data_IF_189189699378
#
_entry.id   IF_189189699378
#
_cell.length_a   1.000
_cell.length_b   1.000
_cell.length_c   1.000
_cell.angle_alpha   90.00
_cell.angle_beta   90.00
_cell.angle_gamma   90.00
#
_symmetry.space_group_name_H-M   'P 1'
#
loop_
_entity.id
_entity.type
_entity.pdbx_description
1 polymer ?
#
# COMPACT_ATOMS: atom_id res chain seq x y z
N UNK A 1 -37.11 -5.86 -13.04
CA UNK A 1 -37.64 -5.70 -11.53
C UNK A 1 -36.42 -6.01 -10.44
N UNK A 2 -36.63 -4.41 -9.93
CA UNK A 2 -35.70 -4.56 -8.39
C UNK A 2 -34.69 -4.93 -8.06
N UNK A 3 -33.45 -4.02 -8.77
CA UNK A 3 -32.24 -4.25 -7.17
C UNK A 3 -32.38 -3.05 -6.96
N UNK A 4 -32.37 -2.36 -5.25
CA UNK A 4 -32.69 -1.64 -4.10
C UNK A 4 -31.12 -0.79 -4.65
N UNK A 5 -31.99 1.01 -4.20
CA UNK A 5 -30.79 1.63 -4.11
C UNK A 5 -31.07 1.72 -2.86
N UNK A 6 -30.26 2.36 -2.11
CA UNK A 6 -29.84 2.93 -0.46
C UNK A 6 -29.09 1.99 -0.14
N UNK A 7 -27.82 2.65 0.67
CA UNK A 7 -27.39 3.58 1.28
C UNK A 7 -26.42 4.45 1.28
N UNK A 8 -25.96 5.46 1.21
CA UNK A 8 -25.27 6.49 1.75
C UNK A 8 -24.77 6.79 2.64
N UNK A 9 -23.30 7.04 3.09
CA UNK A 9 -22.81 7.50 4.19
C UNK A 9 -21.65 7.94 4.34
N UNK A 10 -21.31 9.40 3.92
CA UNK A 10 -20.30 10.33 4.07
C UNK A 10 -18.89 10.51 3.31
N UNK A 11 -18.17 11.57 2.84
CA UNK A 11 -17.11 11.68 1.57
C UNK A 11 -16.08 11.78 1.78
N UNK A 12 -15.24 10.77 1.60
CA UNK A 12 -13.93 11.02 1.43
C UNK A 12 -14.01 11.30 -0.57
N UNK A 13 -13.33 12.15 -1.15
CA UNK A 13 -13.01 12.30 -2.71
C UNK A 13 -12.17 11.13 -2.61
N UNK A 14 -13.64 10.01 -2.96
CA UNK A 14 -13.37 8.67 -3.77
C UNK A 14 -13.38 8.62 -5.31
N UNK A 15 -12.68 8.03 -6.01
CA UNK A 15 -12.78 7.98 -7.53
C UNK A 15 -12.05 7.20 -7.97
N UNK A 16 -12.73 6.23 -8.36
CA UNK A 16 -12.27 4.73 -9.47
C UNK A 16 -12.62 5.04 -10.75
N UNK A 17 -11.63 4.93 -11.37
CA UNK A 17 -11.34 5.05 -12.86
C UNK A 17 -12.41 3.33 -13.59
N UNK A 18 -13.02 3.54 -14.40
CA UNK A 18 -13.63 2.43 -15.63
C UNK A 18 -12.12 2.74 -16.70
N UNK A 19 -12.24 1.19 -17.03
CA UNK A 19 -11.31 0.84 -18.25
C UNK A 19 -12.33 -0.09 -18.61
N UNK A 20 -12.38 -0.26 -20.10
CA UNK A 20 -13.36 -1.27 -20.48
C UNK A 20 -12.49 -2.59 -20.88
N UNK A 21 -11.01 -2.59 -20.46
CA UNK A 21 -10.22 -3.33 -20.49
C UNK A 21 -8.86 -3.09 -20.06
N UNK A 22 -8.21 -2.93 -18.76
CA UNK A 22 -7.36 -2.60 -18.46
C UNK A 22 -7.41 -2.10 -16.83
N UNK A 23 -5.88 -1.78 -16.65
CA UNK A 23 -5.99 -1.64 -14.70
C UNK A 23 -6.62 -0.16 -14.65
N UNK A 24 -7.39 -0.42 -13.42
CA UNK A 24 -7.87 0.79 -12.54
C UNK A 24 -7.05 1.11 -11.36
N UNK A 25 -6.60 2.59 -11.48
CA UNK A 25 -6.42 3.41 -10.21
C UNK A 25 -7.04 3.72 -9.85
N UNK A 26 -6.93 3.00 -8.56
CA UNK A 26 -7.67 3.73 -7.74
C UNK A 26 -6.61 5.14 -6.63
N UNK A 27 -7.17 6.05 -6.34
CA UNK A 27 -6.50 7.01 -5.67
C UNK A 27 -7.15 7.85 -4.81
N UNK A 28 -7.04 8.41 -3.65
CA UNK A 28 -7.36 9.34 -2.66
C UNK A 28 -6.49 9.91 -1.85
N UNK A 29 -7.19 11.23 -1.68
CA UNK A 29 -6.74 12.42 -0.94
C UNK A 29 -7.00 12.12 0.55
N UNK A 30 -6.31 12.39 1.50
CA UNK A 30 -6.49 12.29 2.95
C UNK A 30 -5.76 13.71 3.96
N UNK A 31 -5.97 13.11 5.04
CA UNK A 31 -4.87 13.86 6.16
C UNK A 31 -4.61 13.22 7.38
N UNK A 32 -3.56 12.95 7.68
CA UNK A 32 -3.12 12.07 8.59
C UNK A 32 -4.26 12.20 10.40
N UNK A 33 -4.39 13.30 9.91
CA UNK A 33 -5.62 13.57 11.40
C UNK A 33 -7.10 13.11 10.97
N UNK A 34 -7.10 13.02 9.67
CA UNK A 34 -8.78 12.62 9.70
C UNK A 34 -8.74 11.43 10.23
N UNK A 35 -10.61 11.15 10.52
CA UNK A 35 -11.38 10.04 11.34
C UNK A 35 -11.01 9.04 10.56
N UNK A 36 -11.33 8.95 9.24
CA UNK A 36 -11.17 8.00 8.22
C UNK A 36 -10.20 7.70 7.67
N UNK A 37 -8.58 8.04 8.51
CA UNK A 37 -7.50 7.71 7.57
C UNK A 37 -7.01 6.08 7.76
N UNK A 38 -6.48 5.84 7.22
CA UNK A 38 -6.37 4.03 6.23
C UNK A 38 -4.86 4.13 6.24
N UNK A 39 -3.85 4.67 6.36
CA UNK A 39 -2.69 4.70 5.74
C UNK A 39 -2.21 3.40 6.72
N UNK A 40 -2.29 3.49 7.80
CA UNK A 40 -2.15 2.20 8.92
C UNK A 40 -2.23 0.65 8.56
N UNK A 41 -3.64 0.80 7.91
CA UNK A 41 -4.36 -0.27 7.85
C UNK A 41 -4.11 -1.10 6.40
N UNK A 42 -3.98 -0.22 5.47
CA UNK A 42 -3.35 0.48 3.80
C UNK A 42 -1.99 -0.76 4.06
N UNK A 43 -1.17 -0.38 4.73
CA UNK A 43 0.28 -0.64 4.75
C UNK A 43 -0.28 -2.52 5.49
N UNK A 44 -0.70 -2.53 6.44
CA UNK A 44 -1.52 -3.83 6.78
C UNK A 44 -2.06 -4.83 6.24
N UNK A 45 -2.56 -4.62 5.27
CA UNK A 45 -3.57 -5.25 4.60
C UNK A 45 -2.42 -5.64 3.18
N UNK A 46 -1.49 -5.00 3.30
CA UNK A 46 -0.22 -5.75 1.97
C UNK A 46 0.88 -6.74 2.75
N UNK A 47 0.61 -7.89 2.87
CA UNK A 47 0.98 -8.90 3.30
C UNK A 47 2.29 -9.26 2.89
N UNK A 48 3.07 -8.64 1.57
CA UNK A 48 4.31 -8.96 1.60
C UNK A 48 4.65 -8.32 0.43
N UNK A 49 5.81 -7.17 1.30
CA UNK A 49 6.76 -6.57 0.80
C UNK A 49 8.00 -6.65 -0.14
N UNK A 50 8.49 -6.72 -0.93
CA UNK A 50 9.43 -6.94 -1.54
C UNK A 50 10.56 -6.00 -1.51
N UNK A 51 9.70 -4.36 -2.17
CA UNK A 51 10.44 -3.58 -1.69
C UNK A 51 9.88 -2.12 -1.91
N UNK A 52 10.78 -1.23 -1.17
CA UNK A 52 10.21 0.52 -0.87
C UNK A 52 11.08 1.37 -1.60
N UNK A 53 10.50 2.43 -2.09
CA UNK A 53 11.58 3.33 -2.35
C UNK A 53 10.90 4.76 -1.88
N UNK A 54 12.00 5.34 -1.46
CA UNK A 54 11.79 6.99 -0.81
C UNK A 54 12.01 8.08 -1.97
N UNK A 55 11.02 9.10 -2.35
CA UNK A 55 11.52 9.70 -3.30
C UNK A 55 11.46 11.25 -2.40
N UNK A 56 12.51 12.45 -2.49
CA UNK A 56 12.84 13.60 -1.61
C UNK A 56 13.02 14.67 -2.43
N UNK A 57 12.48 15.21 -3.20
CA UNK A 57 12.38 16.64 -3.83
C UNK A 57 12.88 17.95 -3.23
N UNK A 58 14.00 19.04 -4.18
CA UNK A 58 13.91 19.89 -3.24
C UNK A 58 14.69 20.95 -4.60
N UNK A 59 14.19 22.22 -4.23
CA UNK A 59 13.75 23.41 -5.63
C UNK A 59 15.41 23.66 -5.64
N UNK A 60 16.51 23.61 -4.97
CA UNK A 60 17.72 24.26 -4.79
C UNK A 60 19.31 23.34 -5.37
N UNK A 61 19.88 23.97 -5.47
CA UNK A 61 20.96 23.00 -5.76
C UNK A 61 21.76 23.65 -4.37
N UNK A 62 21.37 22.41 -3.33
CA UNK A 62 22.21 22.33 -1.67
C UNK A 62 22.89 20.70 -1.81
N UNK A 63 23.63 21.13 -1.67
CA UNK A 63 25.22 20.01 -1.55
C UNK A 63 24.70 19.60 0.04
N UNK A 64 24.54 20.51 1.22
CA UNK A 64 24.65 19.97 2.36
C UNK A 64 23.02 19.50 2.87
N UNK A 65 21.67 20.16 2.41
CA UNK A 65 20.54 19.26 2.44
C UNK A 65 20.91 18.29 1.99
N UNK A 66 21.88 18.14 0.24
CA UNK A 66 21.71 16.55 0.09
C UNK A 66 22.02 15.60 0.77
N UNK A 67 23.23 16.18 1.27
CA UNK A 67 24.23 14.89 2.21
C UNK A 67 23.22 14.89 3.86
N UNK A 68 22.65 15.77 3.77
CA UNK A 68 21.58 15.42 4.86
C UNK A 68 20.21 14.48 4.62
N UNK A 69 19.76 14.68 3.51
CA UNK A 69 18.83 14.16 2.99
C UNK A 69 19.21 12.15 2.82
N UNK A 70 20.43 12.21 2.21
CA UNK A 70 21.06 10.95 1.56
C UNK A 70 21.23 10.66 3.24
N UNK A 71 21.91 10.87 4.45
CA UNK A 71 22.16 10.15 5.41
C UNK A 71 20.60 9.90 6.29
N UNK A 72 19.67 10.64 6.42
CA UNK A 72 18.23 10.13 6.90
C UNK A 72 17.74 9.12 5.92
N UNK A 73 17.35 9.28 4.53
CA UNK A 73 17.39 7.96 3.86
C UNK A 73 17.65 6.29 4.19
N UNK A 74 19.95 6.62 4.52
CA UNK A 74 20.26 5.85 5.13
C UNK A 74 19.37 4.96 6.17
N UNK A 75 19.34 6.09 6.87
CA UNK A 75 18.69 5.63 8.58
C UNK A 75 17.22 5.16 9.10
N UNK A 76 16.58 5.32 7.92
CA UNK A 76 15.33 5.31 7.77
C UNK A 76 15.12 3.49 7.79
N UNK A 77 16.03 2.66 6.96
CA UNK A 77 16.57 1.47 7.09
C UNK A 77 17.85 0.92 6.89
N UNK A 78 18.42 0.69 8.18
CA UNK A 78 19.66 0.41 8.90
C UNK A 78 20.37 -0.63 7.94
N UNK A 79 21.77 -0.84 7.28
CA UNK A 79 22.08 -1.94 6.64
C UNK A 79 22.36 -3.69 7.13
N UNK A 80 22.17 -3.60 8.80
CA UNK A 80 22.14 -4.54 9.51
C UNK A 80 20.42 -5.42 9.17
N UNK A 81 19.51 -4.52 8.79
CA UNK A 81 18.40 -5.15 8.26
C UNK A 81 18.30 -6.23 7.11
N UNK A 82 17.81 -7.07 7.27
CA UNK A 82 17.59 -8.52 6.29
C UNK A 82 16.96 -9.23 6.50
N UNK A 83 16.75 -10.30 5.59
CA UNK A 83 16.12 -11.78 5.80
C UNK A 83 17.05 -12.76 5.84
N UNK A 84 16.30 -14.00 6.02
CA UNK A 84 17.10 -15.30 5.62
C UNK A 84 16.30 -16.28 4.32
N UNK A 85 17.88 -16.66 3.86
CA UNK A 85 17.18 -17.30 2.67
C UNK A 85 17.60 -18.85 3.29
N UNK A 86 16.26 -19.55 3.13
CA UNK A 86 16.19 -21.02 3.96
C UNK A 86 16.16 -21.94 2.86
N UNK A 87 16.69 -23.32 2.83
CA UNK A 87 16.51 -23.83 1.58
C UNK A 87 16.28 -25.35 2.73
N UNK A 88 14.67 -25.86 2.79
CA UNK A 88 14.48 -26.64 3.31
C UNK A 88 12.89 -26.81 2.92
N UNK A 89 12.88 -28.22 3.73
CA UNK A 89 11.25 -28.46 3.56
C UNK A 89 10.00 -27.93 4.21
N UNK A 90 8.97 -27.02 3.28
CA UNK A 90 7.93 -26.57 3.85
C UNK A 90 7.43 -27.10 5.39
N UNK A 91 7.54 -28.68 5.66
CA UNK A 91 6.67 -29.71 6.64
C UNK A 91 8.46 -29.42 7.73
N UNK A 92 9.21 -28.65 7.34
CA UNK A 92 10.26 -29.02 9.02
C UNK A 92 9.79 -26.81 9.27
N UNK A 93 9.91 -26.36 8.19
CA UNK A 93 9.44 -25.33 8.40
C UNK A 93 8.37 -24.82 9.22
N UNK A 94 7.43 -25.71 8.91
CA UNK A 94 6.27 -25.12 9.74
C UNK A 94 6.12 -25.96 10.98
N UNK A 95 7.06 -26.85 11.21
CA UNK A 95 7.33 -27.72 12.07
C UNK A 95 8.03 -27.01 13.41
N UNK A 96 9.24 -26.11 12.87
CA UNK A 96 9.75 -25.27 13.80
C UNK A 96 8.98 -24.21 14.05
N UNK A 97 7.99 -23.49 13.06
CA UNK A 97 7.17 -22.37 13.76
C UNK A 97 5.97 -22.68 14.66
N UNK A 98 5.62 -23.81 14.75
CA UNK A 98 4.21 -24.11 15.04
C UNK A 98 4.81 -24.78 16.47
N UNK A 99 6.23 -25.69 16.68
CA UNK A 99 6.41 -26.00 18.15
C UNK A 99 7.17 -24.94 18.85
N UNK A 100 7.64 -23.65 17.91
CA UNK A 100 8.12 -22.50 19.17
C UNK A 100 7.31 -21.34 19.26
N UNK A 101 6.09 -21.93 19.02
CA UNK A 101 4.64 -21.56 18.89
C UNK A 101 4.39 -19.72 18.46
N UNK A 102 5.62 -19.19 17.42
CA UNK A 102 6.09 -17.78 17.58
C UNK A 102 5.50 -17.13 16.43
N UNK A 103 4.79 -17.86 15.77
CA UNK A 103 2.96 -17.55 15.22
C UNK A 103 1.91 -16.65 15.80
N UNK A 104 2.05 -17.43 16.87
CA UNK A 104 0.62 -16.99 18.09
C UNK A 104 1.62 -16.29 19.59
N UNK A 105 3.03 -15.50 19.39
CA UNK A 105 3.20 -14.96 20.06
C UNK A 105 2.63 -13.52 19.76
N UNK A 106 2.38 -12.94 20.60
CA UNK A 106 2.53 -11.15 20.72
C UNK A 106 3.07 -10.54 19.98
N UNK A 107 3.18 -9.56 19.02
CA UNK A 107 4.41 -8.89 18.51
C UNK A 107 5.46 -9.88 17.97
N UNK A 108 4.72 -10.91 17.35
CA UNK A 108 5.97 -11.36 16.49
C UNK A 108 4.82 -11.55 15.13
N UNK A 109 6.07 -11.58 13.95
CA UNK A 109 5.50 -11.72 12.93
C UNK A 109 6.70 -12.36 11.99
N UNK A 110 5.90 -13.43 11.08
CA UNK A 110 6.23 -14.40 10.53
C UNK A 110 6.36 -14.41 9.22
N UNK A 111 7.11 -14.11 7.97
CA UNK A 111 6.99 -14.32 6.58
C UNK A 111 7.66 -14.90 6.08
N UNK A 112 7.35 -15.90 5.41
CA UNK A 112 8.04 -16.27 4.11
C UNK A 112 7.60 -16.43 3.07
N UNK A 113 8.55 -16.34 1.59
CA UNK A 113 7.46 -17.20 0.38
C UNK A 113 8.90 -17.80 -0.57
N UNK A 114 8.21 -18.74 -1.34
CA UNK A 114 9.23 -19.64 -1.71
C UNK A 114 9.31 -18.97 -2.68
N UNK A 115 11.37 -19.18 -3.22
CA UNK A 115 11.61 -18.38 -3.94
C UNK A 115 11.50 -19.43 -5.72
N UNK A 116 10.26 -20.17 -5.65
CA UNK A 116 10.12 -21.25 -6.93
C UNK A 116 10.54 -20.48 -8.58
N UNK A 117 10.95 -20.85 -9.43
CA UNK A 117 11.05 -20.59 -10.94
C UNK A 117 9.77 -20.09 -11.52
N UNK A 118 9.64 -18.44 -10.96
CA UNK A 118 8.14 -17.93 -11.33
C UNK A 118 6.47 -18.47 -11.26
N UNK A 119 6.07 -17.93 -11.34
CA UNK A 119 4.50 -18.17 -10.75
C UNK A 119 4.23 -18.69 -11.93
N UNK A 120 4.39 -19.10 -13.06
CA UNK A 120 4.26 -19.48 -14.46
C UNK A 120 4.49 -21.27 -14.28
N UNK A 121 5.45 -21.47 -13.34
CA UNK A 121 5.50 -23.00 -12.78
C UNK A 121 4.52 -23.39 -11.86
N UNK A 122 3.33 -22.60 -11.87
CA UNK A 122 1.80 -22.94 -11.08
C UNK A 122 1.81 -23.54 -9.46
N UNK A 123 3.15 -22.95 -9.04
CA UNK A 123 3.60 -23.19 -7.72
C UNK A 123 4.38 -22.07 -6.66
N UNK A 124 3.21 -21.73 -6.05
CA UNK A 124 3.51 -20.54 -4.81
C UNK A 124 3.34 -21.15 -3.95
N UNK A 125 4.18 -20.70 -2.70
CA UNK A 125 3.78 -21.29 -1.13
C UNK A 125 3.98 -19.61 -0.29
N UNK A 126 3.12 -18.68 0.32
CA UNK A 126 3.51 -18.68 1.36
C UNK A 126 3.20 -18.30 2.90
N UNK A 127 3.59 -17.65 4.04
CA UNK A 127 3.43 -18.21 5.16
C UNK A 127 3.41 -16.27 5.17
N UNK A 128 1.99 -16.05 6.27
CA UNK A 128 1.65 -14.22 5.97
C UNK A 128 1.97 -13.70 7.47
N UNK A 129 1.98 -12.44 7.49
CA UNK A 129 2.38 -12.03 8.87
C UNK A 129 0.69 -12.14 9.70
N UNK A 130 -0.39 -12.52 9.32
CA UNK A 130 -1.62 -12.64 9.78
C UNK A 130 -1.91 -14.12 10.04
N UNK A 131 -0.65 -14.92 10.47
CA UNK A 131 -0.33 -16.35 10.80
C UNK A 131 -1.08 -17.69 9.75
N UNK A 132 -1.31 -16.93 8.36
CA UNK A 132 -1.69 -18.29 7.23
C UNK A 132 -0.27 -18.47 6.53
N UNK A 133 -1.21 -20.04 5.95
CA UNK A 133 -0.51 -20.52 5.31
C UNK A 133 -1.07 -20.42 3.74
N UNK A 134 -0.36 -19.71 3.09
CA UNK A 134 -1.28 -20.12 1.70
C UNK A 134 -0.11 -20.55 0.45
N UNK A 135 -0.93 -21.09 -0.69
CA UNK A 135 -0.24 -22.67 -1.32
C UNK A 135 -1.24 -22.30 -2.40
N UNK A 136 -0.74 -21.52 -3.74
CA UNK A 136 -1.31 -21.90 -5.02
C UNK A 136 -0.55 -23.16 -5.68
N UNK A 137 -1.14 -24.16 -5.90
CA UNK A 137 -0.66 -25.53 -6.54
C UNK A 137 -1.29 -25.70 -7.45
N UNK A 138 -1.22 -26.92 -8.82
CA UNK A 138 -1.09 -27.75 -8.98
C UNK A 138 -2.76 -28.73 -8.95
N UNK A 139 -3.38 -29.26 -9.35
CA UNK A 139 -3.88 -30.25 -9.39
C UNK A 139 -3.65 -31.57 -8.69
N UNK A 140 -2.16 -32.16 -9.09
CA UNK A 140 -1.67 -33.11 -8.50
C UNK A 140 -1.24 -32.81 -7.33
N UNK A 141 -0.72 -31.77 -7.34
CA UNK A 141 -0.11 -31.60 -5.86
C UNK A 141 -1.26 -31.12 -4.50
N UNK A 142 -2.20 -31.00 -5.18
CA UNK A 142 -3.69 -30.84 -4.75
C UNK A 142 -4.03 -31.93 -4.02
N UNK A 143 -4.50 -33.01 -5.33
CA UNK A 143 -4.87 -34.36 -5.00
C UNK A 143 -3.72 -35.04 -3.91
N UNK A 144 -3.04 -34.88 -3.90
CA UNK A 144 -1.63 -35.61 -3.07
C UNK A 144 -1.74 -35.15 -1.73
N UNK A 145 -1.99 -33.28 -1.47
CA UNK A 145 -2.16 -32.96 -0.30
C UNK A 145 -3.29 -32.94 0.40
N UNK A 146 -4.52 -33.49 -0.08
CA UNK A 146 -5.75 -33.41 0.28
C UNK A 146 -6.33 -32.75 1.18
N UNK A 147 -5.77 -31.83 0.96
CA UNK A 147 -6.53 -30.56 1.84
C UNK A 147 -7.58 -29.73 1.11
N UNK A 148 -8.51 -29.36 1.90
CA UNK A 148 -9.52 -28.68 0.97
C UNK A 148 -9.18 -26.90 -0.02
N UNK A 149 -8.96 -26.99 -0.54
CA UNK A 149 -8.58 -25.52 -1.61
C UNK A 149 -9.15 -25.58 -2.49
N UNK A 150 -9.82 -23.87 -2.88
CA UNK A 150 -10.55 -23.83 -3.98
C UNK A 150 -10.09 -23.58 -5.12
N UNK A 151 -10.68 -23.82 -6.24
CA UNK A 151 -10.34 -23.53 -7.71
C UNK A 151 -9.92 -21.75 -8.05
N UNK A 152 -8.23 -21.84 -8.48
CA UNK A 152 -7.73 -20.37 -8.77
C UNK A 152 -9.19 -19.64 -10.08
N UNK A 153 -10.09 -18.79 -9.63
CA UNK A 153 -10.52 -17.80 -10.49
C UNK A 153 -9.42 -17.17 -11.57
N UNK A 154 -8.57 -17.49 -11.57
CA UNK A 154 -7.22 -16.35 -12.69
C UNK A 154 -6.31 -17.53 -13.48
N UNK A 155 -6.80 -19.19 -12.96
CA UNK A 155 -6.09 -20.23 -14.06
C UNK A 155 -7.06 -21.44 -13.22
N UNK A 156 -7.51 -22.16 -14.42
CA UNK A 156 -8.10 -23.57 -14.34
C UNK A 156 -6.96 -24.27 -13.75
N UNK A 157 -5.89 -24.46 -14.34
CA UNK A 157 -5.34 -25.79 -13.37
C UNK A 157 -4.96 -25.59 -12.19
N UNK A 158 -4.69 -24.46 -11.42
CA UNK A 158 -4.57 -24.03 -10.20
C UNK A 158 -6.02 -23.83 -9.02
N UNK A 159 -5.34 -24.56 -8.26
CA UNK A 159 -6.42 -24.56 -6.07
C UNK A 159 -5.34 -23.67 -5.60
N UNK A 160 -6.16 -22.90 -4.88
CA UNK A 160 -5.56 -22.15 -3.43
C UNK A 160 -6.08 -22.71 -2.41
N UNK A 161 -5.23 -23.08 -1.50
CA UNK A 161 -5.09 -23.67 -0.47
C UNK A 161 -4.95 -22.61 0.77
N UNK A 162 -5.88 -22.48 1.65
CA UNK A 162 -5.78 -21.49 2.91
C UNK A 162 -5.18 -22.32 3.58
N UNK A 163 -4.57 -22.26 5.15
CA UNK A 163 -4.65 -22.90 6.59
C UNK A 163 -4.48 -21.60 7.61
N UNK A 164 -5.36 -21.39 8.35
CA UNK A 164 -4.57 -20.91 9.52
C UNK A 164 -3.50 -21.27 10.50
N UNK A 165 -2.54 -21.10 10.93
CA UNK A 165 -1.59 -21.60 11.36
C UNK A 165 -1.95 -21.37 12.92
N UNK A 166 -2.52 -20.82 12.99
CA UNK A 166 -3.15 -20.25 14.70
C UNK A 166 -4.07 -21.05 15.24
N UNK A 167 -4.53 -22.16 14.73
CA UNK A 167 -6.05 -22.73 14.78
C UNK A 167 -5.39 -23.77 15.98
N UNK A 168 -6.24 -23.90 16.70
CA UNK A 168 -6.04 -25.13 17.78
C UNK A 168 -5.47 -26.34 17.43
N UNK A 169 -6.28 -26.66 16.26
CA UNK A 169 -6.35 -27.80 15.67
C UNK A 169 -4.76 -28.07 14.88
N UNK A 170 -3.79 -27.29 15.27
CA UNK A 170 -2.14 -27.35 14.12
C UNK A 170 -1.31 -27.08 15.64
N UNK A 171 -1.70 -27.03 16.60
CA UNK A 171 -1.04 -27.05 17.59
C UNK A 171 -0.03 -28.38 17.65
N UNK A 172 0.96 -28.50 18.60
CA UNK A 172 1.81 -29.80 18.41
C UNK A 172 1.09 -30.63 19.25
N UNK A 173 1.13 -31.76 19.17
CA UNK A 173 0.66 -33.29 19.32
C UNK A 173 -0.59 -33.23 19.25
N UNK A 174 -1.35 -32.43 18.26
CA UNK A 174 -2.77 -32.54 17.37
C UNK A 174 -2.79 -33.81 16.60
N UNK A 175 -4.09 -34.30 16.30
CA UNK A 175 -3.64 -35.30 14.71
C UNK A 175 -3.74 -34.64 13.56
N UNK A 176 -4.46 -33.91 13.63
CA UNK A 176 -4.46 -32.78 12.24
C UNK A 176 -2.50 -31.70 12.10
N UNK A 177 -2.34 -32.00 13.11
CA UNK A 177 -1.04 -31.35 13.24
C UNK A 177 0.14 -32.13 12.56
N UNK A 178 -0.47 -33.43 12.96
CA UNK A 178 1.14 -34.33 12.29
C UNK A 178 0.49 -35.31 11.36
N UNK A 179 -0.89 -34.79 10.42
CA UNK A 179 -1.30 -35.15 9.03
C UNK A 179 -0.63 -34.15 8.19
N UNK A 180 -0.90 -32.62 8.70
CA UNK A 180 -0.67 -31.80 7.82
C UNK A 180 1.01 -32.05 7.21
N UNK A 181 1.67 -31.73 8.57
CA UNK A 181 3.02 -32.32 7.99
C UNK A 181 3.20 -33.39 7.35
N UNK A 182 3.08 -34.47 7.68
CA UNK A 182 3.76 -35.68 7.13
C UNK A 182 2.78 -35.55 5.26
N UNK A 183 1.39 -35.31 5.29
CA UNK A 183 1.20 -34.77 3.66
C UNK A 183 1.88 -33.69 3.25
N UNK A 184 2.04 -32.36 3.86
CA UNK A 184 2.87 -31.34 3.08
C UNK A 184 4.74 -31.96 2.85
N UNK A 185 5.21 -32.63 3.74
CA UNK A 185 6.68 -33.43 3.40
C UNK A 185 6.68 -34.41 2.48
N UNK A 186 5.63 -35.09 1.98
CA UNK A 186 5.23 -35.96 0.88
C UNK A 186 4.80 -35.32 -0.51
N UNK A 187 4.00 -34.16 -0.68
CA UNK A 187 3.51 -33.42 -1.93
C UNK A 187 4.73 -31.93 -2.07
N UNK A 188 4.64 -31.59 -1.42
CA UNK A 188 6.15 -30.66 -1.72
C UNK A 188 7.46 -30.64 -1.10
N UNK A 189 8.11 -30.89 -2.49
CA UNK A 189 9.46 -30.95 -2.52
C UNK A 189 10.43 -30.09 -1.49
N UNK A 190 11.73 -30.36 -0.95
CA UNK A 190 12.15 -29.02 -0.65
C UNK A 190 12.52 -27.94 -1.73
N UNK A 191 12.73 -26.85 -1.31
CA UNK A 191 13.02 -25.51 -1.99
C UNK A 191 13.25 -24.50 -0.98
N UNK A 192 13.56 -23.45 -2.28
CA UNK A 192 14.75 -21.91 -1.73
C UNK A 192 13.25 -21.51 -0.60
N UNK A 193 13.31 -20.72 -0.04
CA UNK A 193 12.72 -19.98 0.77
C UNK A 193 13.09 -18.33 1.28
N UNK A 194 12.45 -16.99 0.85
CA UNK A 194 12.92 -15.87 1.62
C UNK A 194 11.83 -15.94 3.02
N UNK A 195 12.29 -15.56 3.51
CA UNK A 195 11.83 -15.83 5.52
C UNK A 195 12.36 -14.40 6.19
N UNK A 196 11.35 -13.84 6.97
CA UNK A 196 11.26 -12.87 7.85
C UNK A 196 10.98 -13.05 9.37
N UNK A 197 11.59 -13.53 10.31
CA UNK A 197 10.97 -13.64 11.75
C UNK A 197 11.20 -13.06 12.63
N UNK A 198 10.42 -12.17 12.94
CA UNK A 198 10.50 -10.46 14.26
C UNK A 198 9.82 -11.22 15.20
N UNK A 199 10.37 -10.69 16.28
CA UNK A 199 9.75 -10.97 17.64
C UNK A 199 10.07 -9.88 18.47
N UNK A 200 9.37 -8.71 18.98
CA UNK A 200 9.16 -7.52 19.51
C UNK A 200 10.00 -6.60 18.65
N UNK A 201 9.66 -6.60 18.04
CA UNK A 201 10.57 -5.20 16.41
C UNK A 201 12.12 -5.76 16.41
N UNK A 202 12.33 -7.02 17.02
CA UNK A 202 13.87 -7.76 16.50
C UNK A 202 13.92 -8.74 15.76
N UNK A 203 14.62 -8.58 14.74
CA UNK A 203 14.85 -9.76 13.84
C UNK A 203 15.53 -11.03 14.42
N UNK A 204 15.15 -12.33 14.26
CA UNK A 204 15.21 -13.41 14.83
C UNK A 204 15.51 -14.25 13.70
N UNK A 205 16.32 -15.26 13.78
CA UNK A 205 16.89 -16.80 13.18
C UNK A 205 15.86 -17.56 13.51
N UNK A 206 15.23 -18.12 12.34
CA UNK A 206 14.12 -19.60 12.49
C UNK A 206 14.54 -20.27 13.01
N UNK A 207 16.58 -21.11 12.60
CA UNK A 207 16.96 -21.71 13.73
C UNK A 207 16.50 -23.45 13.28
N UNK A 208 16.50 -23.61 11.87
CA UNK A 208 16.42 -24.55 11.63
C UNK A 208 16.99 -26.32 12.14
N UNK A 209 16.64 -26.66 12.21
CA UNK A 209 18.20 -28.04 12.87
C UNK A 209 18.65 -28.69 12.12
N UNK A 210 20.15 -28.70 11.77
CA UNK A 210 20.87 -29.49 11.13
C UNK A 210 20.26 -30.71 9.74
N UNK A 211 19.64 -31.08 10.28
CA UNK A 211 18.96 -32.17 9.52
C UNK A 211 17.92 -32.04 8.97
N UNK A 212 16.89 -31.02 8.81
CA UNK A 212 16.01 -30.19 8.40
C UNK A 212 16.91 -29.51 7.09
N UNK A 213 17.77 -28.98 7.06
CA UNK A 213 18.96 -28.08 6.18
C UNK A 213 19.42 -29.12 4.71
N UNK A 214 18.54 -29.17 3.58
CA UNK A 214 19.00 -30.33 2.49
C UNK A 214 21.03 -30.23 2.52
N UNK A 215 21.42 -31.59 3.27
CA UNK A 215 23.25 -31.31 3.14
C UNK A 215 23.62 -31.32 1.12
N UNK A 216 23.23 -30.82 0.58
CA UNK A 216 23.41 -30.84 -1.01
C UNK A 216 23.56 -29.35 -1.30
N UNK A 217 22.65 -28.49 -0.43
CA UNK A 217 22.49 -26.75 -0.74
C UNK A 217 22.82 -26.20 0.36
N UNK A 218 23.74 -25.97 0.78
CA UNK A 218 24.00 -25.18 2.30
C UNK A 218 22.64 -24.93 3.31
N UNK A 219 23.86 -23.64 3.82
CA UNK A 219 22.81 -23.41 5.62
C UNK A 219 21.83 -22.37 5.06
N UNK A 220 21.55 -22.22 6.01
CA UNK A 220 20.24 -20.55 6.25
C UNK A 220 21.25 -19.76 5.98
N UNK A 221 21.19 -18.74 5.32
CA UNK A 221 21.98 -17.83 4.75
C UNK A 221 21.27 -16.36 5.38
N UNK A 222 21.74 -15.42 5.76
CA UNK A 222 21.32 -13.83 6.46
C UNK A 222 21.58 -13.32 5.23
N UNK A 223 20.97 -12.71 4.59
CA UNK A 223 20.52 -11.59 3.32
C UNK A 223 20.67 -9.81 3.59
N UNK A 224 21.46 -9.37 3.74
CA UNK A 224 20.82 -7.90 3.75
C UNK A 224 20.00 -7.87 2.92
N UNK A 225 19.51 -5.86 3.00
CA UNK A 225 18.05 -5.49 2.12
C UNK A 225 18.97 -4.94 1.24
N UNK A 226 19.04 -5.29 -0.23
CA UNK A 226 20.06 -3.83 -1.05
C UNK A 226 19.82 -3.17 -1.27
N UNK A 227 20.42 -1.93 -1.04
CA UNK A 227 19.93 -0.47 -1.08
C UNK A 227 20.40 0.19 -2.18
N UNK A 228 19.40 1.03 -3.10
CA UNK A 228 20.31 1.44 -3.88
C UNK A 228 19.96 3.32 -3.84
N UNK A 229 20.51 3.99 -3.68
CA UNK A 229 20.64 5.54 -3.23
C UNK A 229 20.71 6.38 -4.98
N UNK A 230 20.15 7.30 -5.15
CA UNK A 230 19.65 8.24 -6.87
C UNK A 230 19.95 9.75 -6.27
N UNK A 231 20.62 10.07 -6.71
CA UNK A 231 20.01 11.89 -7.17
C UNK A 231 20.46 11.97 -8.53
N UNK A 232 19.15 12.94 -8.95
CA UNK A 232 18.36 13.16 -10.07
C UNK A 232 18.81 14.51 -10.31
N UNK A 233 18.87 15.37 -10.50
CA UNK A 233 19.36 16.51 -11.15
C UNK A 233 19.02 17.32 -12.08
N UNK A 234 18.22 18.60 -11.91
CA UNK A 234 18.24 18.91 -13.23
C UNK A 234 16.14 18.54 -13.72
N UNK A 235 15.02 18.16 -12.75
CA UNK A 235 14.08 17.49 -12.69
C UNK A 235 13.29 18.81 -12.52
N UNK A 236 12.29 19.43 -13.16
CA UNK A 236 11.10 19.85 -13.31
C UNK A 236 10.26 19.46 -12.06
N UNK A 237 10.29 19.66 -11.37
CA UNK A 237 9.07 19.51 -9.72
C UNK A 237 8.21 20.25 -9.66
N UNK A 238 7.21 19.58 -9.63
CA UNK A 238 6.15 20.08 -9.52
C UNK A 238 5.66 21.01 -7.63
N UNK A 239 5.32 21.78 -7.78
CA UNK A 239 5.00 22.80 -5.77
C UNK A 239 3.57 22.07 -5.59
N UNK A 240 3.91 20.60 -5.41
CA UNK A 240 2.56 19.60 -5.01
C UNK A 240 2.01 20.16 -3.78
N UNK A 241 0.76 20.43 -3.45
CA UNK A 241 0.16 21.03 -2.38
C UNK A 241 -1.43 20.59 -1.95
N UNK A 242 -2.12 20.81 -1.05
CA UNK A 242 -3.39 20.84 -1.03
C UNK A 242 -4.50 21.93 -2.15
N UNK A 243 -3.36 22.95 -2.18
CA UNK A 243 -3.83 24.31 -3.26
C UNK A 243 -4.14 23.44 -4.45
N UNK A 244 -2.80 22.95 -4.95
CA UNK A 244 -2.37 22.16 -6.23
C UNK A 244 -3.74 21.38 -6.61
N UNK A 245 -4.33 20.30 -5.94
CA UNK A 245 -5.19 19.60 -5.72
C UNK A 245 -6.39 20.69 -5.63
N UNK A 246 -6.95 21.33 -4.78
CA UNK A 246 -7.82 22.16 -4.83
C UNK A 246 -8.54 22.69 -6.25
N UNK A 247 -7.33 23.58 -6.43
CA UNK A 247 -7.22 23.95 -7.97
C UNK A 247 -7.80 23.23 -9.37
N UNK A 248 -7.86 21.31 -9.11
CA UNK A 248 -8.13 20.62 -10.36
C UNK A 248 -9.73 20.31 -9.56
N UNK A 249 -10.26 20.92 -9.06
CA UNK A 249 -11.28 20.33 -8.37
C UNK A 249 -11.88 19.50 -6.69
N UNK A 250 -10.66 19.42 -6.57
CA UNK A 250 -10.59 18.86 -5.51
C UNK A 250 -11.16 19.10 -3.90
N UNK A 251 -11.91 18.88 -3.25
CA UNK A 251 -12.25 19.28 -1.90
C UNK A 251 -12.08 18.37 -0.98
N UNK A 252 -10.63 19.11 -0.06
CA UNK A 252 -10.01 18.53 1.04
C UNK A 252 -11.45 18.56 2.54
N UNK A 253 -11.48 17.44 3.06
CA UNK A 253 -12.67 18.13 4.17
C UNK A 253 -11.73 18.30 5.02
N UNK A 254 -11.80 19.26 6.13
CA UNK A 254 -11.16 20.14 7.05
C UNK A 254 -11.49 18.99 8.30
N UNK A 255 -10.88 18.44 9.03
CA UNK A 255 -11.67 17.64 10.19
C UNK A 255 -11.64 18.83 11.47
N UNK A 256 -11.96 19.90 11.23
CA UNK A 256 -12.16 21.21 12.46
C UNK A 256 -12.74 21.50 12.25
N UNK A 257 -14.85 21.40 12.19
CA UNK A 257 -15.78 22.21 12.70
C UNK A 257 -16.10 21.47 14.01
N UNK A 258 -15.38 21.67 15.53
CA UNK A 258 -16.59 22.19 16.89
C UNK A 258 -16.89 20.68 17.00
N UNK A 259 -16.44 20.03 18.18
CA UNK A 259 -16.92 19.33 19.28
C UNK A 259 -17.53 20.67 20.17
N UNK A 260 -18.90 20.62 19.80
CA UNK A 260 -19.74 22.00 20.11
C UNK A 260 -20.16 21.19 21.41
N UNK A 261 -19.78 21.29 22.40
CA UNK A 261 -20.90 20.52 23.73
C UNK A 261 -22.37 21.30 23.38
N UNK A 262 -23.15 20.67 23.39
CA UNK A 262 -24.73 20.76 23.53
C UNK A 262 -25.05 19.60 25.13
N UNK A 263 -24.64 19.82 26.16
CA UNK A 263 -25.59 19.57 27.01
C UNK A 263 -27.23 19.85 26.70
N UNK A 264 -27.70 18.86 26.65
CA UNK A 264 -29.03 18.83 27.16
C UNK A 264 -29.55 17.63 28.33
N UNK A 265 -30.24 18.43 29.26
CA UNK A 265 -30.74 17.79 30.07
C UNK A 265 -32.43 17.03 30.14
N UNK A 266 -32.62 16.31 31.14
CA UNK A 266 -33.64 15.07 31.28
C UNK A 266 -35.04 16.31 31.44
N UNK A 267 -36.20 15.22 30.46
CA UNK A 267 -37.62 15.70 30.85
C UNK A 267 -38.25 14.82 29.80
N UNK A 268 -39.11 13.88 30.58
CA UNK A 268 -40.15 13.45 30.27
C UNK A 268 -41.55 13.89 30.29
N UNK A 269 -42.24 13.46 29.17
CA UNK A 269 -43.79 14.34 29.27
C UNK A 269 -44.60 13.77 28.16
N UNK A 270 -45.51 12.81 28.40
CA UNK A 270 -46.71 12.28 27.38
C UNK A 270 -47.58 13.21 26.87
N UNK A 271 -48.71 13.22 25.90
CA UNK A 271 -49.60 13.92 25.74
C UNK A 271 -50.32 14.14 24.43
N UNK A 272 -51.46 14.13 23.98
CA UNK A 272 -52.20 13.39 23.20
C UNK A 272 -52.90 14.83 22.39
N UNK A 273 -53.01 14.31 21.13
CA UNK A 273 -54.56 14.81 19.89
C UNK A 273 -54.57 16.05 20.25
N UNK A 274 -54.89 16.66 18.85
CA UNK A 274 -55.73 16.99 18.42
C UNK A 274 -55.57 17.61 16.88
N UNK A 275 -56.63 18.15 15.88
CA UNK A 275 -56.62 18.43 14.91
C UNK A 275 -57.51 19.89 14.86
N UNK A 276 -57.21 20.86 13.62
CA UNK A 276 -57.58 21.24 13.10
C UNK A 276 -57.07 22.75 12.53
N UNK A 277 -57.39 23.93 11.43
CA UNK A 277 -57.13 24.34 10.24
C UNK A 277 -56.89 26.20 10.02
N UNK A 278 -56.33 26.34 9.03
CA UNK A 278 -56.46 27.65 8.24
C UNK A 278 -55.97 29.05 9.48
N UNK A 279 -55.05 30.00 9.25
CA UNK A 279 -54.90 31.39 9.13
C UNK A 279 -53.47 32.25 9.15
N UNK A 280 -53.35 32.51 7.65
CA UNK A 280 -52.48 33.83 6.82
C UNK A 280 -51.33 34.28 8.54
N UNK A 281 -50.29 33.72 7.28
CA UNK A 281 -49.70 35.20 7.48
C UNK A 281 -48.26 36.19 8.54
N UNK A 282 -46.99 35.50 8.22
CA UNK A 282 -46.15 36.06 9.45
C UNK A 282 -44.60 35.55 8.73
N UNK A 283 -44.15 36.92 8.19
CA UNK A 283 -42.63 36.93 7.41
C UNK A 283 -41.41 36.70 8.92
N UNK A 284 -40.64 35.50 9.14
CA UNK A 284 -39.72 35.50 9.67
C UNK A 284 -38.37 34.32 8.60
N UNK A 285 -37.36 34.80 8.19
CA UNK A 285 -36.30 34.34 7.92
C UNK A 285 -35.75 33.62 8.45
N UNK A 286 -36.31 31.90 8.23
CA UNK A 286 -35.32 30.86 8.62
C UNK A 286 -34.39 30.50 7.55
N UNK A 287 -32.72 31.49 8.27
CA UNK A 287 -31.74 30.12 7.50
C UNK A 287 -31.45 28.72 7.42
N UNK A 288 -32.26 27.78 6.57
CA UNK A 288 -31.97 26.76 6.46
C UNK A 288 -30.60 26.21 6.18
N UNK A 289 -29.79 25.80 7.57
CA UNK A 289 -28.47 24.97 6.92
C UNK A 289 -28.80 23.93 6.31
N UNK A 290 -29.15 24.58 5.09
CA UNK A 290 -28.37 23.16 3.50
C UNK A 290 -26.81 23.05 4.12
N UNK A 291 -26.98 21.28 4.73
CA UNK A 291 -26.04 20.18 4.00
C UNK A 291 -25.90 20.51 2.47
N UNK A 292 -24.22 21.26 2.92
CA UNK A 292 -23.81 21.73 1.36
C UNK A 292 -23.96 20.29 0.38
N UNK A 293 -24.95 20.58 -0.88
CA UNK A 293 -25.19 19.03 -1.50
C UNK A 293 -24.22 19.43 -2.42
N UNK A 294 -22.63 18.68 -2.64
CA UNK A 294 -21.79 19.21 -3.79
C UNK A 294 -22.12 18.93 -5.10
N UNK A 295 -22.00 20.43 -5.96
CA UNK A 295 -22.04 20.02 -7.28
C UNK A 295 -21.09 18.90 -8.28
N UNK A 296 -21.33 18.16 -8.60
CA UNK A 296 -20.80 17.75 -9.43
C UNK A 296 -19.40 18.23 -10.23
N UNK A 297 -18.60 17.58 -10.62
CA UNK A 297 -17.54 18.16 -11.23
C UNK A 297 -17.89 18.18 -12.55
N UNK A 298 -17.63 19.32 -13.57
CA UNK A 298 -18.07 19.60 -14.97
C UNK A 298 -17.11 18.64 -15.83
N UNK A 299 -17.42 17.88 -17.01
CA UNK A 299 -16.76 16.85 -17.97
C UNK A 299 -15.41 17.59 -18.26
N UNK A 300 -15.08 18.81 -18.16
CA UNK A 300 -14.01 19.37 -18.42
C UNK A 300 -13.07 19.30 -17.04
N UNK A 301 -13.29 19.84 -16.18
CA UNK A 301 -12.52 19.51 -14.63
C UNK A 301 -12.46 17.77 -13.88
N UNK A 302 -13.65 17.24 -14.67
CA UNK A 302 -13.36 15.58 -14.68
C UNK A 302 -11.93 14.85 -15.37
N UNK A 303 -12.46 15.62 -16.47
CA UNK A 303 -11.15 15.26 -17.68
C UNK A 303 -9.80 15.64 -16.86
N UNK A 304 -9.59 17.17 -16.49
CA UNK A 304 -8.06 17.68 -16.26
C UNK A 304 -7.54 16.85 -14.86
N UNK A 305 -8.72 16.53 -13.83
CA UNK A 305 -8.48 16.09 -13.19
C UNK A 305 -7.53 14.27 -13.07
N UNK A 306 -8.59 13.69 -14.12
CA UNK A 306 -7.98 12.04 -14.01
C UNK A 306 -6.22 12.94 -14.82
N UNK A 307 -6.36 13.38 -16.16
CA UNK A 307 -4.74 13.59 -16.80
C UNK A 307 -3.96 13.53 -15.81
N UNK A 308 -4.32 15.04 -14.76
CA UNK A 308 -3.02 15.23 -13.60
C UNK A 308 -2.85 13.80 -13.29
N UNK A 309 -3.42 13.55 -12.42
CA UNK A 309 -3.84 12.19 -11.35
C UNK A 309 -3.06 10.99 -12.18
N UNK A 310 -3.49 10.93 -13.30
CA UNK A 310 -2.17 9.72 -14.51
C UNK A 310 -1.25 9.57 -14.49
N UNK A 311 -0.82 11.36 -14.95
CA UNK A 311 0.50 11.79 -15.32
C UNK A 311 1.55 11.65 -14.70
N UNK A 312 0.86 12.18 -12.90
CA UNK A 312 1.39 12.57 -11.83
C UNK A 312 1.95 10.94 -11.15
N UNK A 313 1.18 9.97 -11.61
CA UNK A 313 1.58 8.98 -10.69
C UNK A 313 2.32 8.04 -12.36
N UNK A 314 2.46 8.31 -13.30
CA UNK A 314 3.48 7.72 -14.71
C UNK A 314 4.26 9.06 -14.15
N UNK A 315 4.66 9.83 -13.96
CA UNK A 315 5.84 10.70 -13.99
C UNK A 315 6.82 10.10 -12.40
N UNK A 316 6.52 9.73 -11.28
CA UNK A 316 6.82 8.90 -10.33
C UNK A 316 6.68 8.20 -10.46
N UNK A 317 6.72 7.12 -11.35
CA UNK A 317 6.71 5.48 -11.32
C UNK A 317 7.81 5.75 -12.66
N UNK A 318 8.05 6.83 -13.52
CA UNK A 318 9.37 7.30 -14.42
C UNK A 318 10.79 7.33 -13.08
N UNK A 319 10.37 8.30 -12.20
CA UNK A 319 11.26 8.78 -11.80
C UNK A 319 12.22 7.01 -10.70
N UNK A 320 11.13 6.66 -10.23
CA UNK A 320 11.38 5.62 -9.28
C UNK A 320 12.27 4.16 -10.29
N UNK A 321 11.96 4.26 -11.70
CA UNK A 321 12.71 3.38 -12.31
C UNK A 321 14.07 4.08 -12.80
N UNK A 322 14.51 5.43 -12.72
CA UNK A 322 15.53 5.92 -12.93
C UNK A 322 15.46 6.00 -14.49
N UNK A 323 14.77 6.94 -14.66
CA UNK A 323 14.58 7.10 -16.38
C UNK A 323 15.04 9.07 -16.26
N UNK A 324 16.08 8.96 -16.97
CA UNK A 324 16.94 9.89 -17.76
C UNK A 324 15.79 11.38 -17.72
N UNK A 325 16.76 12.44 -16.38
CA UNK A 325 15.49 13.77 -16.53
C UNK A 325 14.69 14.58 -17.72
N UNK A 326 15.41 14.32 -18.85
CA UNK A 326 14.70 14.60 -19.72
C UNK A 326 13.51 14.04 -20.23
N UNK A 327 13.45 12.98 -20.14
CA UNK A 327 11.94 11.87 -20.04
C UNK A 327 11.39 12.13 -18.75
N UNK A 328 11.77 11.99 -17.99
CA UNK A 328 10.79 12.97 -16.75
C UNK A 328 10.50 13.90 -16.58
N UNK A 329 11.08 15.02 -17.14
CA UNK A 329 10.50 16.33 -17.72
C UNK A 329 9.82 15.78 -18.61
N UNK A 330 9.47 15.19 -19.81
CA UNK A 330 9.03 15.17 -20.41
C UNK A 330 7.27 14.88 -20.39
N UNK A 331 7.53 13.74 -19.10
CA UNK A 331 6.37 13.01 -18.88
C UNK A 331 5.44 14.01 -17.33
N UNK A 332 5.74 15.15 -17.49
CA UNK A 332 5.44 16.14 -15.93
C UNK A 332 4.05 16.38 -16.58
N UNK A 333 2.54 16.15 -16.06
CA UNK A 333 1.55 16.77 -16.37
C UNK A 333 1.39 18.15 -16.67
N UNK A 334 1.44 18.77 -17.63
CA UNK A 334 1.07 20.59 -17.21
C UNK A 334 0.42 20.66 -16.37
N UNK A 335 -0.79 20.25 -15.65
CA UNK A 335 -1.89 20.35 -14.97
C UNK A 335 -1.43 20.34 -13.44
N UNK A 336 -0.71 19.85 -13.15
CA UNK A 336 -0.14 19.80 -11.64
C UNK A 336 1.06 21.22 -11.59
N UNK A 337 1.26 21.52 -13.14
CA UNK A 337 2.62 22.86 -12.71
C UNK A 337 1.39 23.91 -12.14
N UNK A 338 2.28 25.61 -11.77
CA UNK A 338 1.66 26.86 -11.78
C UNK A 338 1.05 26.83 -13.80
N UNK A 339 -0.04 27.53 -13.50
CA UNK A 339 -0.20 28.74 -14.03
C UNK A 339 0.54 29.58 -14.60
N UNK A 340 1.49 29.91 -15.19
CA UNK A 340 1.87 30.85 -16.08
C UNK A 340 0.51 32.05 -16.08
N UNK A 341 0.79 32.91 -15.70
CA UNK A 341 -0.16 34.36 -15.33
C UNK A 341 0.56 34.93 -16.66
N UNK A 342 -0.30 35.04 -18.41
CA UNK A 342 -0.14 35.85 -19.06
C UNK A 342 0.33 36.74 -19.55
N UNK A 343 0.44 37.93 -17.84
CA UNK A 343 0.87 39.10 -17.68
C UNK A 343 2.22 39.46 -17.24
N UNK A 344 2.76 37.98 -16.99
CA UNK A 344 4.25 38.11 -16.00
C UNK A 344 5.17 38.20 -17.19
N UNK A 345 6.16 39.19 -16.93
CA UNK A 345 7.23 39.24 -17.90
C UNK A 345 8.23 37.93 -17.89
N UNK A 346 8.02 36.93 -19.25
CA UNK A 346 8.26 36.07 -19.73
C UNK A 346 10.02 35.99 -19.00
N UNK A 347 10.38 35.11 -18.18
CA UNK A 347 11.25 35.35 -17.71
C UNK A 347 12.07 34.58 -19.06
N UNK A 348 13.50 34.93 -18.97
CA UNK A 348 14.18 34.27 -19.99
C UNK A 348 13.60 32.98 -20.42
N UNK A 349 14.52 32.00 -21.42
CA UNK A 349 14.47 30.88 -21.41
C UNK A 349 15.80 30.13 -20.54
N UNK A 350 16.37 30.36 -20.43
CA UNK A 350 17.47 30.11 -19.34
C UNK A 350 16.75 30.43 -17.86
N UNK A 351 16.01 31.20 -17.45
CA UNK A 351 15.59 31.85 -16.47
C UNK A 351 14.10 30.48 -15.88
N UNK A 352 13.43 30.48 -17.07
CA UNK A 352 12.39 29.85 -16.39
C UNK A 352 13.45 28.00 -16.23
N UNK A 353 13.94 27.88 -17.05
CA UNK A 353 14.87 26.43 -17.25
C UNK A 353 15.25 26.55 -15.17
N UNK A 354 15.89 27.64 -14.79
CA UNK A 354 17.04 27.65 -13.86
C UNK A 354 16.25 27.75 -12.59
N UNK A 355 14.40 28.13 -12.93
CA UNK A 355 13.50 28.26 -11.74
C UNK A 355 12.83 27.31 -11.53
N UNK A 356 12.99 26.47 -11.86
CA UNK A 356 11.87 25.02 -11.79
C UNK A 356 12.83 23.70 -11.98
N UNK A 357 13.91 23.85 -12.38
CA UNK A 357 15.09 22.76 -12.22
C UNK A 357 15.20 22.27 -10.76
N UNK A 358 14.45 21.18 -10.12
CA UNK A 358 14.91 20.62 -8.64
C UNK A 358 15.59 19.19 -8.99
N UNK A 359 16.27 19.15 -7.52
CA UNK A 359 16.93 17.98 -7.26
C UNK A 359 15.79 17.41 -6.73
N UNK A 360 16.08 15.83 -7.51
CA UNK A 360 15.36 14.67 -6.45
C UNK A 360 16.61 13.80 -5.57
N UNK A 361 16.47 13.21 -4.82
CA UNK A 361 16.96 12.33 -3.94
C UNK A 361 15.99 10.98 -3.73
N UNK A 362 16.70 10.00 -3.96
CA UNK A 362 16.07 9.11 -3.58
C UNK A 362 16.99 7.83 -3.11
N UNK A 363 16.03 6.89 -2.13
CA UNK A 363 16.74 5.67 -2.02
C UNK A 363 15.96 4.42 -1.58
N UNK A 364 16.49 3.06 -2.54
CA UNK A 364 15.07 1.93 -2.62
C UNK A 364 15.82 0.82 -1.65
N UNK A 365 15.17 0.38 -1.28
CA UNK A 365 15.49 -1.15 -0.67
C UNK A 365 15.02 -2.18 -1.49
N UNK A 366 15.17 -3.29 -1.25
CA UNK A 366 14.78 -4.59 -1.84
C UNK A 366 15.17 -5.96 -0.94
N UNK A 367 14.16 -6.75 -1.22
CA UNK A 367 14.50 -8.03 0.33
C UNK A 367 13.03 -8.23 0.31
N UNK A 368 12.92 -8.92 1.53
CA UNK A 368 11.79 -9.10 2.02
C UNK A 368 11.61 -8.15 3.60
N UNK A 369 10.56 -6.70 3.07
CA UNK A 369 10.19 -6.33 4.22
C UNK A 369 9.44 -6.35 5.45
N UNK A 370 9.00 -5.71 6.22
CA UNK A 370 8.13 -6.26 7.38
C UNK A 370 7.17 -5.21 7.11
N UNK A 371 5.85 -5.07 7.51
CA UNK A 371 4.81 -4.36 7.11
C UNK A 371 5.08 -3.15 8.06
N UNK A 372 6.07 -3.35 9.80
CA UNK A 372 6.45 -2.17 10.76
C UNK A 372 7.58 -1.65 9.78
N UNK A 373 8.62 -2.28 8.75
CA UNK A 373 9.64 -1.48 8.70
C UNK A 373 8.92 -0.48 7.45
N UNK A 374 8.27 -1.25 6.59
CA UNK A 374 7.19 0.19 5.79
C UNK A 374 6.60 0.78 6.32
N UNK A 375 5.91 0.49 7.69
CA UNK A 375 5.30 1.65 8.32
C UNK A 375 6.08 2.38 8.70
N UNK A 376 7.57 2.12 9.67
CA UNK A 376 8.29 2.99 9.99
C UNK A 376 9.27 3.97 8.76
N UNK A 377 9.27 3.29 7.48
CA UNK A 377 9.50 4.36 6.74
C UNK A 377 8.58 5.15 6.22
N UNK A 378 7.42 5.20 6.17
CA UNK A 378 6.31 5.77 5.60
C UNK A 378 5.76 6.84 6.59
N UNK A 379 6.21 7.01 8.38
CA UNK A 379 6.43 7.50 9.14
C UNK A 379 7.34 8.68 9.21
N UNK A 380 8.57 8.13 8.96
CA UNK A 380 9.80 9.00 8.95
C UNK A 380 9.69 10.00 7.78
N UNK A 381 9.70 9.82 6.63
CA UNK A 381 8.91 10.28 5.30
C UNK A 381 7.79 11.37 5.37
N UNK A 382 7.14 10.86 6.45
CA UNK A 382 5.85 11.84 6.81
C UNK A 382 6.39 13.27 7.41
N UNK A 383 7.17 12.77 8.67
CA UNK A 383 8.09 13.34 8.95
C UNK A 383 8.79 14.94 8.58
N UNK A 384 9.53 14.53 8.04
CA UNK A 384 10.39 15.23 7.37
C UNK A 384 9.51 16.46 6.14
N UNK A 385 8.63 16.23 6.08
CA UNK A 385 7.57 16.68 4.96
C UNK A 385 6.93 17.76 6.17
N UNK A 386 6.24 17.54 7.29
CA UNK A 386 5.88 17.60 8.30
C UNK A 386 6.99 18.72 8.87
N UNK A 387 8.06 18.68 9.09
CA UNK A 387 8.97 19.69 9.26
C UNK A 387 9.63 20.70 8.38
N UNK A 388 9.15 20.43 7.23
CA UNK A 388 9.52 21.69 6.08
C UNK A 388 10.90 21.00 5.37
N UNK A 389 11.44 20.01 5.98
CA UNK A 389 12.70 19.45 5.20
C UNK A 389 12.94 19.21 3.61
N UNK A 390 11.67 19.24 3.25
CA UNK A 390 11.18 19.03 1.92
C UNK A 390 9.76 19.42 1.80
N UNK A 391 9.18 19.72 0.14
CA UNK A 391 8.07 20.28 0.36
C UNK A 391 7.46 19.51 -0.05
N UNK A 392 7.46 18.10 -0.33
CA UNK A 392 6.74 16.93 -0.51
C UNK A 392 7.81 15.81 -0.57
N UNK A 393 6.95 14.41 -0.50
CA UNK A 393 7.70 13.02 -0.65
C UNK A 393 6.98 12.32 -1.15
N UNK A 394 7.56 11.20 -1.75
CA UNK A 394 6.70 10.21 -1.92
C UNK A 394 8.01 9.39 -1.45
N UNK A 395 6.47 7.99 -1.24
CA UNK A 395 6.78 6.22 -1.11
C UNK A 395 6.15 5.30 -2.05
N UNK A 396 6.91 4.77 -2.79
CA UNK A 396 6.37 3.65 -3.51
C UNK A 396 6.75 2.22 -2.91
N UNK A 397 5.62 1.49 -2.55
CA UNK A 397 6.07 -0.06 -2.12
C UNK A 397 5.62 -0.61 -3.40
N UNK A 398 6.51 -1.94 -3.30
CA UNK A 398 5.78 -2.95 -4.36
C UNK A 398 6.33 -4.54 -3.45
N UNK A 399 5.13 -5.25 -4.14
CA UNK A 399 4.85 -6.96 -3.26
C UNK A 399 5.47 -7.56 -4.27
N UNK A 400 5.71 -8.71 -3.67
CA UNK A 400 6.46 -9.79 -4.73
C UNK A 400 5.81 -9.96 -6.31
N UNK A 401 5.94 -10.37 -7.13
CA UNK A 401 5.48 -10.63 -8.22
C UNK A 401 4.71 -12.19 -7.92
N UNK A 402 5.50 -12.93 -7.36
CA UNK A 402 4.95 -14.51 -7.40
C UNK A 402 4.87 -14.77 -6.36
N UNK A 403 3.42 -14.61 -5.91
CA UNK A 403 2.92 -14.54 -4.62
C UNK A 403 1.61 -14.98 -4.71
N UNK A 404 1.28 -16.28 -4.06
CA UNK A 404 -0.42 -16.89 -4.25
C UNK A 404 -1.26 -15.88 -3.56
N UNK A 405 -0.85 -15.00 -2.70
CA UNK A 405 -1.76 -13.70 -2.40
C UNK A 405 -1.07 -12.61 -2.21
N UNK A 406 -2.34 -11.28 -2.69
CA UNK A 406 -1.67 -10.19 -2.25
C UNK A 406 -2.24 -9.14 -0.73
N UNK A 407 -3.01 -8.71 -1.82
CA UNK A 407 -4.09 -7.70 -0.60
C UNK A 407 -4.91 -8.13 0.46
N UNK A 408 -4.74 -8.41 1.28
CA UNK A 408 -5.55 -8.92 2.71
C UNK A 408 -6.10 -10.62 2.27
N UNK A 409 -5.13 -11.17 1.67
CA UNK A 409 -4.98 -12.76 1.52
C UNK A 409 -5.97 -12.57 0.20
N UNK A 410 -6.37 -11.88 -0.60
CA UNK A 410 -6.78 -11.89 -1.77
C UNK A 410 -5.39 -12.63 -2.60
N UNK A 411 -5.99 -13.51 -3.65
CA UNK A 411 -5.68 -14.58 -5.07
C UNK A 411 -4.62 -13.44 -5.82
N UNK A 412 -3.34 -13.60 -5.63
CA UNK A 412 -2.76 -12.80 -6.79
C UNK A 412 -2.84 -13.98 -8.33
N UNK A 413 -3.45 -12.65 -9.20
CA UNK A 413 -3.71 -13.08 -10.50
C UNK A 413 -2.72 -13.19 -11.28
N UNK A 414 -2.81 -13.67 -12.39
CA UNK A 414 -2.07 -13.60 -13.70
C UNK A 414 -3.03 -12.84 -14.86
N UNK A 415 -4.05 -12.59 -14.42
CA UNK A 415 -5.09 -11.66 -15.38
C UNK A 415 -4.79 -10.14 -15.60
N UNK A 416 -3.46 -10.16 -14.48
CA UNK A 416 -2.99 -8.70 -14.90
C UNK A 416 -2.48 -8.77 -16.06
N UNK A 417 -2.50 -7.65 -17.07
CA UNK A 417 -1.63 -7.25 -18.05
C UNK A 417 -0.33 -6.69 -17.69
N UNK A 418 0.25 -7.07 -16.69
CA UNK A 418 1.98 -6.29 -16.17
C UNK A 418 2.03 -8.31 -15.33
N UNK A 419 3.21 -8.34 -14.73
CA UNK A 419 4.01 -9.26 -13.70
C UNK A 419 3.39 -9.70 -12.81
N UNK A 420 2.05 -9.41 -11.85
CA UNK A 420 1.10 -9.76 -11.05
C UNK A 420 2.18 -9.18 -9.89
N UNK A 421 2.40 -8.03 -9.75
CA UNK A 421 3.04 -7.27 -8.28
C UNK A 421 1.96 -6.67 -7.88
N UNK A 422 1.81 -6.53 -7.11
CA UNK A 422 0.98 -5.39 -6.23
C UNK A 422 1.74 -4.31 -5.47
N UNK A 423 1.21 -3.51 -5.70
CA UNK A 423 1.69 -2.59 -5.17
C UNK A 423 1.01 -1.03 -4.93
N UNK A 424 1.38 0.58 -4.46
CA UNK A 424 0.79 1.26 -3.54
C UNK A 424 1.81 2.36 -3.47
N UNK A 425 1.20 3.49 -4.07
CA UNK A 425 2.53 4.76 -3.62
C UNK A 425 1.72 5.93 -2.62
N UNK A 426 2.54 6.39 -2.49
CA UNK A 426 1.99 7.49 -1.30
C UNK A 426 2.76 8.98 -1.55
N UNK A 427 1.72 10.07 -1.68
CA UNK A 427 2.61 11.41 -1.64
C UNK A 427 2.28 11.92 -0.58
N UNK A 428 3.16 12.42 0.32
CA UNK A 428 3.31 13.42 1.79
C UNK A 428 3.17 14.51 1.02
N UNK A 429 2.30 15.60 1.86
CA UNK A 429 2.06 16.66 1.29
C UNK A 429 2.12 17.66 2.75
N UNK A 430 2.47 19.14 2.69
CA UNK A 430 2.36 20.06 3.90
C UNK A 430 0.70 19.75 4.74
N UNK A 431 1.24 19.96 6.02
CA UNK A 431 0.19 20.07 7.28
C UNK A 431 -0.90 18.58 7.25
N UNK A 432 0.34 17.46 6.99
CA UNK A 432 -0.41 16.01 7.32
C UNK A 432 -1.31 14.87 6.46
N UNK A 433 -1.54 16.20 4.68
CA UNK A 433 -2.08 15.68 3.71
C UNK A 433 -1.28 14.87 3.07
N UNK A 434 -1.81 13.60 2.40
CA UNK A 434 -1.51 12.63 1.93
C UNK A 434 -2.13 12.05 0.30
N UNK A 435 -1.65 11.71 -0.35
CA UNK A 435 -2.45 11.28 -1.63
C UNK A 435 -1.67 9.79 -1.84
N UNK A 436 -2.97 8.57 -1.96
CA UNK A 436 -2.58 7.48 -2.41
C UNK A 436 -2.86 6.71 -3.41
N UNK A 437 -1.92 6.50 -4.23
CA UNK A 437 -2.42 5.52 -4.97
C UNK A 437 -2.22 4.25 -5.33
N UNK A 438 -3.65 3.22 -5.74
CA UNK A 438 -3.21 2.05 -5.57
C UNK A 438 -3.46 1.39 -7.20
N UNK A 439 -3.07 1.04 -7.89
CA UNK A 439 -3.55 -0.54 -9.04
C UNK A 439 -4.46 -1.21 -8.24
N UNK A 440 -6.07 -1.57 -8.93
CA UNK A 440 -6.57 -2.36 -8.64
C UNK A 440 -7.06 -3.52 -10.09
N UNK A 441 -6.64 -4.31 -9.48
CA UNK A 441 -6.94 -5.83 -10.02
C UNK A 441 -8.17 -5.30 -10.73
N UNK A 442 -8.72 -6.43 -11.74
CA UNK A 442 -9.74 -6.59 -12.51
C UNK A 442 -11.05 -6.76 -11.78
N UNK A 443 -10.83 -7.39 -10.96
CA UNK A 443 -12.05 -7.98 -9.75
C UNK A 443 -11.80 -7.04 -8.16
N UNK A 444 -10.94 -6.39 -7.86
CA UNK A 444 -10.90 -5.75 -6.65
C UNK A 444 -12.00 -4.12 -6.67
N UNK A 445 -12.63 -3.91 -6.04
CA UNK A 445 -13.21 -3.10 -5.28
C UNK A 445 -12.89 -2.04 -4.76
N UNK A 446 -12.50 -1.03 -4.49
CA UNK A 446 -11.59 -0.19 -3.34
C UNK A 446 -12.75 0.01 -2.44
N UNK A 447 -11.73 -0.22 -1.34
CA UNK A 447 -12.68 -0.52 -0.04
C UNK A 447 -13.48 0.78 0.78
#
# INVERSE_FOLDING_TARGET
KGIPKYFCAAPVSISVMPSKQGPRLYWRLSNLKHAKEDLEKTVADHLLNHAIQVQLPYYTVDKELQEELDVQLVTMLPPDEGYQVIRACLADILARVLNTAVISEADASFQALSLADRLESNHAIAITPDGKLHMAIDSEIHARLGLTGLHSPSNKDRYNVSLDLRTKSLQPGQDRYAQVLAKVRTSIPPQAFIARLEVKGEMRELGLPPEALTPSYGTEAWMPLESIGRTQPGLMLPPLSRATFEQLGMDMETSARGAGASSIDDGDGEGSFTTEAAGAGGLHGGGGGGVGRRLPLTAHQDWRLRRAIMGLHTWLGALACGQGHTLCNDLLPDEVMPLVLEDAPLPSREEQERRLLGTLVSRMWKGMLSQRQVLNVVKATSELVSSQRVPWAAVHVWGFADTPVAWRGMEHGTSWGGAGESSYSIIFLGDGDYCIYRPLGPNETPA
#
